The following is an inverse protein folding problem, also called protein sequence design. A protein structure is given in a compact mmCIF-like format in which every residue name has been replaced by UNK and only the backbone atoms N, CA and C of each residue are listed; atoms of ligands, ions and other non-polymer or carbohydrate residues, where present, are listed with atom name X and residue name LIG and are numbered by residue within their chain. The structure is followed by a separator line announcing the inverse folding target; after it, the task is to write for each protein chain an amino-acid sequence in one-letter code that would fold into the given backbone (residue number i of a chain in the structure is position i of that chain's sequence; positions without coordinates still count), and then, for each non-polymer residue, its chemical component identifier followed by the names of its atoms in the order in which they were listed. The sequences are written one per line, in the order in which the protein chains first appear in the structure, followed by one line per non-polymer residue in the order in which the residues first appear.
data_IF_204347239700
#
_entry.id   IF_204347239700
#
_cell.length_a   1.000
_cell.length_b   1.000
_cell.length_c   1.000
_cell.angle_alpha   90.00
_cell.angle_beta   90.00
_cell.angle_gamma   90.00
#
_symmetry.space_group_name_H-M   'P 1'
#
loop_
_entity.id
_entity.type
_entity.pdbx_description
1 polymer ?
#
# COMPACT_ATOMS: atom_id res chain seq x y z
N UNK A 1 21.74 -25.59 9.58
CA UNK A 1 20.13 -25.63 8.93
C UNK A 1 19.17 -26.26 9.87
N UNK A 2 19.42 -25.34 10.64
CA UNK A 2 18.76 -25.96 12.46
C UNK A 2 18.07 -25.01 13.41
N UNK A 3 18.08 -23.68 12.55
CA UNK A 3 17.49 -22.49 13.83
C UNK A 3 16.77 -21.42 13.25
N UNK A 4 15.73 -22.24 12.14
CA UNK A 4 14.44 -21.02 11.60
C UNK A 4 13.35 -21.40 12.07
N UNK A 5 13.72 -22.95 13.18
CA UNK A 5 12.34 -23.40 13.33
C UNK A 5 11.70 -22.45 15.03
N UNK A 6 12.22 -21.46 15.58
CA UNK A 6 12.17 -21.25 16.76
C UNK A 6 11.10 -19.84 16.74
N UNK A 7 11.62 -18.87 16.00
CA UNK A 7 10.70 -17.40 15.98
C UNK A 7 8.95 -17.34 15.23
N UNK A 8 8.27 -18.56 15.41
CA UNK A 8 7.11 -18.84 15.16
C UNK A 8 6.29 -18.90 16.37
N UNK A 9 6.73 -18.12 17.26
CA UNK A 9 5.49 -18.34 18.28
C UNK A 9 4.04 -17.48 18.30
N UNK A 10 3.13 -18.16 18.12
CA UNK A 10 2.24 -18.22 17.74
C UNK A 10 1.52 -16.89 19.33
N UNK A 11 0.74 -15.81 18.76
CA UNK A 11 -0.43 -15.34 19.42
C UNK A 11 -0.77 -13.89 18.84
N UNK A 12 -1.66 -14.10 17.79
CA UNK A 12 -2.83 -12.46 17.65
C UNK A 12 -3.53 -13.39 16.28
N UNK A 13 -4.36 -14.35 17.07
CA UNK A 13 -5.60 -14.96 16.03
C UNK A 13 -6.54 -14.23 15.71
N UNK A 14 -6.67 -12.75 16.24
CA UNK A 14 -7.79 -12.15 17.12
C UNK A 14 -8.22 -10.74 16.07
N UNK A 15 -7.11 -10.51 15.52
CA UNK A 15 -7.10 -9.03 14.73
C UNK A 15 -7.80 -8.97 12.91
N UNK A 16 -8.17 -10.36 12.89
CA UNK A 16 -8.90 -10.76 11.34
C UNK A 16 -10.16 -10.51 11.33
N UNK A 17 -10.51 -10.98 12.17
CA UNK A 17 -12.14 -10.91 12.44
C UNK A 17 -12.97 -10.01 12.57
N UNK A 18 -12.57 -8.91 12.24
CA UNK A 18 -13.44 -7.59 12.45
C UNK A 18 -13.97 -7.19 11.38
N UNK A 19 -13.56 -7.35 9.39
CA UNK A 19 -14.33 -6.80 8.56
C UNK A 19 -14.86 -8.25 7.93
N UNK A 20 -15.22 -9.02 8.29
CA UNK A 20 -15.85 -10.38 7.14
C UNK A 20 -17.51 -10.11 7.41
N UNK A 21 -18.14 -9.16 8.05
CA UNK A 21 -19.05 -9.69 8.06
C UNK A 21 -19.62 -7.98 7.23
N UNK A 22 -19.80 -7.71 6.15
CA UNK A 22 -20.53 -7.24 5.17
C UNK A 22 -20.93 -8.44 4.49
N UNK A 23 -22.48 -8.34 4.09
CA UNK A 23 -23.10 -9.59 2.95
C UNK A 23 -22.66 -8.98 1.50
N UNK A 24 -22.56 -10.30 0.81
CA UNK A 24 -21.82 -10.24 -0.84
C UNK A 24 -23.26 -9.20 -1.14
N UNK A 25 -22.87 -8.13 -1.94
CA UNK A 25 -23.39 -7.22 -2.71
C UNK A 25 -22.84 -7.82 -3.93
N UNK A 26 -24.54 -8.33 -4.47
CA UNK A 26 -24.39 -9.17 -5.36
C UNK A 26 -24.58 -8.06 -6.60
N UNK A 27 -23.14 -8.13 -6.98
CA UNK A 27 -22.77 -7.27 -8.44
C UNK A 27 -22.63 -7.97 -8.98
N UNK A 28 -23.18 -7.65 -10.32
CA UNK A 28 -22.52 -8.50 -11.83
C UNK A 28 -21.05 -8.77 -11.98
N UNK A 29 -20.54 -9.88 -12.65
CA UNK A 29 -19.48 -10.14 -12.93
C UNK A 29 -18.89 -9.13 -13.78
N UNK A 30 -17.55 -8.00 -13.65
CA UNK A 30 -17.36 -7.53 -14.52
C UNK A 30 -17.15 -8.46 -15.97
N UNK A 31 -17.12 -8.06 -16.86
CA UNK A 31 -17.28 -8.33 -18.56
C UNK A 31 -15.67 -8.48 -18.41
N UNK A 32 -15.47 -9.81 -18.73
CA UNK A 32 -13.67 -10.07 -18.83
C UNK A 32 -12.76 -9.57 -19.35
N UNK A 33 -12.05 -8.36 -18.58
CA UNK A 33 -10.80 -7.65 -18.86
C UNK A 33 -9.55 -8.88 -18.92
N UNK A 34 -8.74 -8.71 -19.87
CA UNK A 34 -7.56 -9.71 -19.25
C UNK A 34 -7.39 -9.60 -18.43
N UNK A 35 -7.23 -11.04 -17.90
CA UNK A 35 -6.40 -11.23 -16.44
C UNK A 35 -5.07 -10.77 -16.09
N UNK A 36 -4.91 -9.44 -15.60
CA UNK A 36 -3.46 -8.88 -15.62
C UNK A 36 -1.78 -10.31 -15.67
N UNK A 37 -1.27 -10.08 -15.91
CA UNK A 37 0.28 -11.42 -15.45
C UNK A 37 0.13 -11.46 -14.32
N UNK A 38 0.26 -10.32 -13.56
CA UNK A 38 0.45 -10.46 -11.58
C UNK A 38 -0.50 -11.17 -10.90
N UNK A 39 -2.03 -11.50 -11.75
CA UNK A 39 -2.95 -11.92 -10.80
C UNK A 39 -2.56 -13.44 -11.93
N UNK A 40 -2.16 -13.53 -13.15
CA UNK A 40 -2.13 -15.55 -13.42
C UNK A 40 -0.71 -15.32 -12.27
N UNK A 41 0.34 -14.99 -12.13
CA UNK A 41 1.62 -15.30 -11.07
C UNK A 41 0.85 -15.54 -9.76
N UNK A 42 -0.36 -15.00 -9.50
CA UNK A 42 -0.47 -15.30 -7.91
C UNK A 42 -1.09 -16.32 -7.84
N UNK A 43 -2.21 -16.53 -8.73
CA UNK A 43 -2.76 -17.92 -9.36
C UNK A 43 -1.93 -19.07 -9.03
N UNK A 44 -1.62 -19.08 -9.70
CA UNK A 44 0.17 -20.06 -9.56
C UNK A 44 0.52 -20.05 -8.50
N UNK A 45 1.19 -19.23 -7.92
CA UNK A 45 1.69 -19.25 -6.49
C UNK A 45 0.96 -19.73 -5.65
N UNK A 46 -0.44 -19.31 -5.66
CA UNK A 46 -1.54 -19.98 -4.33
C UNK A 46 -1.60 -21.69 -4.78
N UNK A 47 -1.29 -22.04 -6.08
CA UNK A 47 -1.45 -23.45 -6.44
C UNK A 47 -0.30 -24.27 -5.80
N UNK A 48 0.83 -23.17 -6.12
CA UNK A 48 1.62 -23.92 -5.51
C UNK A 48 2.00 -23.90 -3.79
N UNK A 49 1.66 -23.27 -3.40
CA UNK A 49 1.54 -22.98 -2.05
C UNK A 49 0.80 -24.53 -1.27
N UNK A 50 -0.56 -24.24 -2.01
CA UNK A 50 -1.91 -25.24 -1.83
C UNK A 50 -0.90 -27.00 -2.09
N UNK A 51 -0.18 -26.90 -2.50
CA UNK A 51 0.46 -28.47 -3.25
C UNK A 51 1.70 -28.60 -1.96
N UNK A 52 2.07 -27.70 -1.45
CA UNK A 52 3.51 -27.97 -0.39
C UNK A 52 4.61 -27.63 -1.28
N UNK A 53 4.72 -27.16 -2.77
CA UNK A 53 5.92 -26.60 -3.34
C UNK A 53 6.24 -25.66 -3.55
N UNK A 54 6.87 -25.48 -2.03
CA UNK A 54 7.41 -24.37 -1.72
C UNK A 54 8.49 -23.40 -1.84
N UNK A 55 9.63 -24.61 -2.86
CA UNK A 55 10.56 -23.84 -3.10
C UNK A 55 10.19 -23.00 -5.27
N UNK A 56 9.59 -23.96 -5.58
CA UNK A 56 8.63 -23.53 -6.99
C UNK A 56 7.96 -22.28 -6.43
N UNK A 57 7.09 -22.07 -5.42
CA UNK A 57 6.49 -20.85 -4.94
C UNK A 57 7.37 -19.37 -4.32
N UNK A 58 8.60 -19.78 -4.09
CA UNK A 58 9.57 -18.74 -3.47
C UNK A 58 10.17 -17.90 -4.53
N UNK A 59 10.05 -19.02 -6.17
CA UNK A 59 11.18 -18.49 -6.72
C UNK A 59 10.10 -17.24 -8.10
N UNK A 60 8.53 -17.89 -7.72
CA UNK A 60 7.88 -17.42 -8.55
C UNK A 60 7.18 -16.03 -8.05
N UNK A 61 7.38 -16.02 -6.06
CA UNK A 61 6.99 -15.04 -5.70
C UNK A 61 7.95 -13.59 -5.84
N UNK A 62 9.65 -14.02 -5.81
CA UNK A 62 10.32 -12.88 -6.05
C UNK A 62 10.12 -12.06 -7.14
N UNK A 63 9.70 -12.64 -8.10
CA UNK A 63 9.44 -12.06 -9.34
C UNK A 63 8.16 -11.12 -9.15
N UNK A 64 7.49 -11.80 -8.08
CA UNK A 64 6.09 -10.65 -7.67
C UNK A 64 6.60 -9.62 -6.86
N UNK A 65 7.57 -9.55 -5.82
CA UNK A 65 8.34 -8.81 -4.77
C UNK A 65 9.23 -7.53 -6.28
N UNK A 66 9.96 -8.15 -6.99
CA UNK A 66 10.80 -7.44 -7.69
C UNK A 66 9.64 -6.32 -9.06
N UNK A 67 8.85 -6.65 -9.18
CA UNK A 67 7.48 -6.05 -9.93
C UNK A 67 6.90 -4.88 -9.24
N UNK A 68 6.57 -5.27 -7.91
CA UNK A 68 5.71 -4.55 -7.15
C UNK A 68 6.47 -3.52 -5.93
N UNK A 69 7.69 -3.98 -5.47
CA UNK A 69 8.57 -3.29 -4.34
C UNK A 69 8.95 -2.04 -4.36
N UNK A 70 9.15 -1.33 -5.37
CA UNK A 70 9.53 0.05 -5.76
C UNK A 70 8.08 0.92 -6.08
N UNK A 71 6.81 0.72 -6.19
CA UNK A 71 5.60 0.79 -5.84
C UNK A 71 5.05 1.09 -4.60
N UNK A 72 5.53 0.14 -4.42
CA UNK A 72 5.32 -0.28 -2.79
C UNK A 72 5.87 0.55 -1.67
N UNK A 73 7.33 0.49 -2.20
CA UNK A 73 7.66 1.67 -1.44
C UNK A 73 7.68 3.40 -1.13
N UNK A 74 7.12 3.67 -2.48
CA UNK A 74 6.62 4.86 -2.92
C UNK A 74 5.51 5.38 -2.19
N UNK A 75 4.37 4.05 -1.96
CA UNK A 75 2.76 3.98 -1.57
C UNK A 75 3.47 4.56 0.28
N UNK A 76 4.11 3.17 0.80
CA UNK A 76 4.29 3.39 1.78
C UNK A 76 4.73 4.52 2.34
N UNK A 77 5.72 5.05 2.08
CA UNK A 77 6.66 6.27 2.64
C UNK A 77 5.78 7.54 2.19
N UNK A 78 4.50 7.50 1.69
CA UNK A 78 4.01 8.73 1.16
C UNK A 78 2.77 8.57 2.64
N UNK A 79 2.47 7.43 3.36
CA UNK A 79 1.76 7.33 4.81
C UNK A 79 2.66 7.32 5.70
N UNK A 80 3.79 6.74 5.64
CA UNK A 80 4.40 6.91 6.76
C UNK A 80 5.73 7.94 7.44
N UNK A 81 5.61 8.77 6.40
CA UNK A 81 6.93 9.72 6.07
C UNK A 81 8.26 9.46 6.57
N UNK A 82 8.47 8.19 6.98
CA UNK A 82 9.94 7.68 7.66
C UNK A 82 10.38 6.47 6.83
N UNK A 83 11.36 6.45 6.11
CA UNK A 83 11.76 5.48 5.24
C UNK A 83 12.17 4.14 5.81
N UNK A 84 12.84 4.05 7.09
CA UNK A 84 13.13 2.92 7.91
C UNK A 84 11.56 2.04 8.05
N UNK A 85 10.06 2.53 8.73
CA UNK A 85 8.99 1.93 8.75
C UNK A 85 8.53 1.91 7.36
N UNK A 86 8.80 2.49 6.53
CA UNK A 86 8.38 2.19 4.86
C UNK A 86 8.44 1.15 4.49
N UNK A 87 9.87 1.02 4.70
CA UNK A 87 10.74 -0.35 3.83
C UNK A 87 9.94 -1.24 4.89
N UNK A 88 9.79 -1.78 6.19
CA UNK A 88 9.40 -2.53 7.40
C UNK A 88 7.92 -2.75 7.01
N UNK A 89 7.13 -1.63 6.35
CA UNK A 89 5.89 -2.25 6.44
C UNK A 89 5.60 -2.69 4.63
N UNK A 90 6.48 -2.77 3.64
CA UNK A 90 6.67 -2.92 2.76
C UNK A 90 6.88 -4.83 3.31
N UNK A 91 7.97 -5.07 3.66
CA UNK A 91 8.05 -6.44 4.04
C UNK A 91 7.20 -7.14 4.46
N UNK A 92 5.96 -6.20 5.54
CA UNK A 92 5.46 -6.67 6.68
C UNK A 92 4.54 -7.04 5.43
N UNK A 93 3.71 -6.58 4.19
CA UNK A 93 2.72 -6.82 3.83
C UNK A 93 3.27 -7.89 2.58
N UNK A 94 4.41 -8.06 2.09
CA UNK A 94 4.97 -9.31 1.11
C UNK A 94 4.97 -10.84 2.29
N UNK A 95 5.30 -10.52 3.34
CA UNK A 95 5.03 -11.39 4.33
C UNK A 95 3.50 -12.14 4.21
N UNK A 96 2.66 -11.05 4.23
CA UNK A 96 1.04 -11.25 4.77
C UNK A 96 0.88 -11.83 3.69
N UNK A 97 1.08 -11.34 2.30
CA UNK A 97 0.88 -11.64 1.18
C UNK A 97 1.17 -13.10 0.66
N UNK A 98 2.52 -13.89 1.06
CA UNK A 98 2.82 -14.82 0.74
C UNK A 98 2.12 -15.74 1.60
N UNK A 99 1.77 -15.31 3.15
CA UNK A 99 1.54 -16.71 4.30
C UNK A 99 -0.26 -16.36 4.20
N UNK A 100 -0.58 -15.43 3.40
CA UNK A 100 -2.26 -15.46 3.40
C UNK A 100 -2.79 -16.01 1.70
N UNK A 101 -1.59 -16.49 0.85
CA UNK A 101 -2.21 -16.46 -0.72
C UNK A 101 -3.36 -17.49 -1.02
N UNK A 102 -3.12 -18.40 0.05
CA UNK A 102 -4.49 -19.07 0.10
C UNK A 102 -5.67 -18.77 -0.19
N UNK A 103 -6.08 -17.67 0.68
CA UNK A 103 -7.15 -16.85 0.83
C UNK A 103 -7.33 -15.71 -0.63
N UNK A 104 -6.31 -15.33 -1.15
CA UNK A 104 -6.58 -14.58 -2.37
C UNK A 104 -7.79 -15.21 -2.92
N UNK A 105 -8.78 -14.21 -3.56
CA UNK A 105 -9.33 -14.63 -4.71
C UNK A 105 -9.73 -14.00 -5.75
N UNK A 106 -9.54 -14.12 -6.84
CA UNK A 106 -9.48 -13.80 -8.58
C UNK A 106 -10.63 -13.08 -8.63
N UNK A 107 -11.20 -12.34 -7.61
CA UNK A 107 -12.66 -11.14 -7.98
C UNK A 107 -11.74 -10.18 -7.80
N UNK A 108 -10.83 -9.57 -7.85
CA UNK A 108 -9.60 -8.45 -7.86
C UNK A 108 -8.94 -8.87 -8.46
N UNK A 109 -7.99 -8.13 -8.91
CA UNK A 109 -6.30 -7.50 -9.72
C UNK A 109 -5.87 -7.95 -8.28
N UNK A 110 -4.61 -8.56 -8.21
CA UNK A 110 -3.59 -9.11 -7.20
C UNK A 110 -2.95 -8.01 -6.64
N UNK A 111 -2.92 -6.68 -7.93
CA UNK A 111 -2.63 -5.56 -7.51
C UNK A 111 -3.67 -4.70 -6.60
N UNK A 112 -4.39 -4.80 -6.83
CA UNK A 112 -5.87 -4.41 -5.72
C UNK A 112 -5.72 -4.74 -3.97
N UNK A 113 -5.79 -6.04 -4.54
CA UNK A 113 -5.52 -7.10 -3.19
C UNK A 113 -4.27 -7.01 -2.09
N UNK A 114 -3.11 -7.03 -2.59
CA UNK A 114 -2.09 -6.37 -2.51
C UNK A 114 -1.24 -5.13 -1.81
N UNK A 115 -2.05 -3.94 -2.50
CA UNK A 115 -2.62 -2.53 -2.50
C UNK A 115 -3.23 -2.50 -1.05
N UNK A 116 -4.00 -3.29 -0.98
CA UNK A 116 -4.80 -3.00 0.48
C UNK A 116 -4.43 -3.55 2.10
N UNK A 117 -3.85 -4.62 1.51
CA UNK A 117 -3.10 -5.35 2.83
C UNK A 117 -1.53 -4.36 3.16
N UNK A 118 -0.91 -3.52 2.61
CA UNK A 118 0.02 -2.53 2.38
C UNK A 118 -1.06 -0.98 2.92
N UNK A 119 -1.65 -1.05 2.42
CA UNK A 119 -2.16 0.53 3.07
C UNK A 119 -2.79 0.38 4.42
N UNK A 120 -3.39 -0.76 4.68
CA UNK A 120 -4.17 -1.39 5.93
C UNK A 120 -2.37 -1.51 6.91
N UNK A 121 -1.58 -2.15 7.01
CA UNK A 121 -0.22 -2.32 7.65
C UNK A 121 0.38 -0.77 7.90
N UNK A 122 0.38 0.06 6.52
CA UNK A 122 0.52 1.37 6.76
C UNK A 122 -0.09 2.11 7.57
N UNK A 123 -1.57 2.34 7.83
CA UNK A 123 -2.64 2.46 8.36
C UNK A 123 -2.48 2.42 10.29
N UNK A 124 -2.04 0.87 10.10
CA UNK A 124 -1.82 0.51 11.82
C UNK A 124 -0.48 1.45 12.35
N UNK A 125 0.41 1.04 11.41
CA UNK A 125 1.83 1.36 12.25
C UNK A 125 1.67 2.94 12.53
N UNK A 126 1.16 3.97 11.50
CA UNK A 126 0.60 5.36 12.12
C UNK A 126 -0.12 5.24 13.01
N UNK A 127 -1.38 4.38 13.45
CA UNK A 127 -2.12 4.77 14.52
C UNK A 127 -1.26 4.11 15.60
N UNK A 128 -0.48 2.96 15.83
CA UNK A 128 0.26 2.87 16.63
C UNK A 128 1.69 3.66 16.87
N UNK A 129 2.32 4.69 16.18
CA UNK A 129 2.60 6.11 16.26
C UNK A 129 1.77 6.86 16.89
N UNK A 130 1.32 7.23 16.63
CA UNK A 130 0.10 8.64 17.16
C UNK A 130 -0.34 8.09 18.45
N UNK A 131 -0.63 7.42 18.82
CA UNK A 131 -0.16 6.40 20.20
C UNK A 131 1.15 6.57 21.16
N UNK A 132 2.04 6.29 20.42
CA UNK A 132 3.32 6.42 21.06
C UNK A 132 3.64 8.14 21.22
N UNK A 133 3.65 8.85 20.23
CA UNK A 133 3.46 10.31 20.08
C UNK A 133 2.40 10.95 21.36
N UNK A 134 1.71 10.34 21.82
CA UNK A 134 1.28 11.01 22.78
C UNK A 134 1.78 11.38 23.73
N UNK A 135 3.48 10.11 23.95
CA UNK A 135 3.78 10.09 25.64
C UNK A 135 5.59 10.34 25.23
N UNK A 136 5.85 10.99 23.93
CA UNK A 136 7.62 11.09 23.53
C UNK A 136 7.93 12.10 22.59
N UNK A 137 8.42 12.83 23.02
CA UNK A 137 9.02 14.00 21.86
C UNK A 137 9.40 13.81 20.71
N UNK A 138 9.29 14.53 19.69
CA UNK A 138 9.73 14.21 18.56
C UNK A 138 10.83 13.84 18.32
N UNK A 139 11.54 12.98 17.33
CA UNK A 139 12.76 12.85 16.72
C UNK A 139 13.08 13.29 15.42
N UNK A 140 14.20 14.07 14.78
CA UNK A 140 14.30 14.73 13.83
C UNK A 140 14.65 13.43 12.77
N UNK A 141 14.40 14.14 11.38
CA UNK A 141 14.61 13.00 9.99
C UNK A 141 15.94 12.83 10.02
N UNK A 142 16.64 11.62 9.51
CA UNK A 142 17.77 11.46 9.20
C UNK A 142 18.21 11.64 7.95
N UNK A 143 19.46 11.42 7.74
CA UNK A 143 20.04 11.57 6.21
C UNK A 143 19.32 10.10 5.55
N UNK A 144 19.12 9.17 5.86
CA UNK A 144 18.30 7.35 5.15
C UNK A 144 17.44 8.08 4.38
N UNK A 145 16.48 9.13 4.88
CA UNK A 145 15.18 9.02 4.53
C UNK A 145 15.79 10.22 2.63
N UNK A 146 16.72 10.38 2.11
CA UNK A 146 17.27 11.20 0.81
C UNK A 146 17.88 9.91 -0.10
N UNK A 147 18.61 9.12 0.76
CA UNK A 147 18.60 7.84 -0.36
C UNK A 147 17.82 7.02 -0.60
N UNK A 148 16.73 6.82 0.21
CA UNK A 148 15.53 5.68 0.63
C UNK A 148 14.53 6.99 -1.45
N UNK A 149 14.74 8.04 -0.53
CA UNK A 149 13.83 9.03 -1.70
C UNK A 149 14.25 8.59 -3.19
N UNK A 150 15.81 8.58 -2.90
CA UNK A 150 16.75 8.91 -4.57
C UNK A 150 16.48 7.12 -5.26
N UNK A 151 15.91 6.15 -4.63
CA UNK A 151 15.91 4.71 -4.82
C UNK A 151 15.06 5.01 -4.86
N UNK A 152 13.61 4.74 -4.69
CA UNK A 152 12.23 4.90 -5.06
C UNK A 152 11.66 5.40 -6.27
N UNK A 153 12.62 6.93 -6.82
CA UNK A 153 12.43 8.04 -7.88
C UNK A 153 13.14 7.09 -8.80
N UNK A 154 13.72 6.25 -8.69
CA UNK A 154 14.40 5.38 -10.16
C UNK A 154 15.70 6.05 -11.14
N UNK A 155 16.23 5.68 -11.71
CA UNK A 155 17.52 6.15 -12.73
C UNK A 155 16.84 7.56 -13.67
N UNK A 156 16.97 8.79 -12.78
CA UNK A 156 16.97 10.04 -13.98
C UNK A 156 17.83 10.87 -13.16
N UNK A 157 19.09 11.28 -13.59
CA UNK A 157 20.48 11.53 -12.97
C UNK A 157 19.93 13.57 -12.90
N UNK A 158 18.87 14.04 -12.44
CA UNK A 158 18.88 15.45 -12.44
C UNK A 158 19.68 16.13 -11.82
N UNK A 159 20.36 17.54 -12.35
CA UNK A 159 21.02 18.39 -11.82
C UNK A 159 20.84 18.63 -10.17
N UNK A 160 22.11 18.67 -9.71
CA UNK A 160 21.55 19.35 -7.76
C UNK A 160 20.41 19.91 -7.95
N UNK A 161 19.97 21.07 -8.93
CA UNK A 161 19.28 22.40 -8.72
C UNK A 161 17.65 21.59 -8.88
N UNK A 162 18.05 20.66 -10.00
CA UNK A 162 16.52 19.96 -10.41
C UNK A 162 15.60 18.71 -9.38
N UNK A 163 16.83 18.31 -8.48
CA UNK A 163 17.09 17.52 -7.40
C UNK A 163 16.26 18.53 -6.04
N UNK A 164 16.79 19.60 -6.09
CA UNK A 164 16.54 20.86 -4.94
C UNK A 164 14.96 20.56 -5.22
N UNK A 165 14.53 20.98 -6.54
CA UNK A 165 13.19 21.77 -6.57
C UNK A 165 12.21 20.51 -6.46
N UNK A 166 12.48 19.44 -6.80
CA UNK A 166 11.75 18.26 -6.58
C UNK A 166 11.71 17.46 -5.49
N UNK A 167 12.46 17.87 -4.35
CA UNK A 167 12.58 17.48 -3.08
C UNK A 167 11.14 18.75 -2.71
N UNK A 168 11.83 19.66 -2.63
CA UNK A 168 10.43 20.93 -2.07
C UNK A 168 9.09 20.50 -2.55
N UNK A 169 9.07 20.46 -4.10
CA UNK A 169 7.92 19.67 -4.71
C UNK A 169 7.11 18.53 -4.37
N UNK A 170 8.08 17.69 -3.89
CA UNK A 170 7.74 16.31 -3.09
C UNK A 170 7.02 16.74 -1.76
N UNK A 171 8.14 17.41 -0.73
CA UNK A 171 7.59 18.16 0.31
C UNK A 171 6.54 18.94 0.52
N UNK A 172 5.97 19.89 -0.06
CA UNK A 172 4.81 20.57 -0.22
C UNK A 172 3.56 19.81 -0.53
N UNK A 173 3.90 18.99 -1.55
CA UNK A 173 2.83 17.74 -1.69
C UNK A 173 2.21 17.11 -0.60
N UNK A 174 3.30 16.45 -0.01
CA UNK A 174 3.45 15.49 1.07
C UNK A 174 2.79 16.36 2.41
N UNK A 175 2.89 17.46 2.56
CA UNK A 175 2.28 18.04 3.59
C UNK A 175 0.78 18.74 3.35
N UNK A 176 0.84 18.92 2.15
CA UNK A 176 -0.91 19.02 1.64
C UNK A 176 -1.41 17.96 1.57
N UNK A 177 -1.43 16.64 1.79
CA UNK A 177 -1.98 15.35 1.29
C UNK A 177 -2.35 15.03 2.96
N UNK A 178 -1.33 15.34 4.09
CA UNK A 178 -1.61 15.29 5.46
C UNK A 178 -2.74 16.35 5.95
N UNK A 179 -3.07 17.13 5.31
CA UNK A 179 -3.84 17.81 5.68
C UNK A 179 -5.33 17.24 5.14
N UNK A 180 -5.03 16.05 4.54
CA UNK A 180 -6.56 15.40 4.07
C UNK A 180 -6.99 14.88 5.25
N UNK A 181 -8.52 14.86 5.27
CA UNK A 181 -9.13 14.40 6.00
C UNK A 181 -9.19 12.56 6.08
N UNK A 182 -8.79 11.71 7.05
CA UNK A 182 -8.77 10.19 6.82
C UNK A 182 -9.09 9.25 5.60
N UNK A 183 -10.49 9.89 5.29
CA UNK A 183 -11.34 9.29 4.33
C UNK A 183 -10.55 9.68 2.84
N UNK A 184 -10.56 11.01 3.26
CA UNK A 184 -10.46 11.40 1.73
C UNK A 184 -8.59 11.05 1.51
N UNK A 185 -7.98 11.35 2.36
CA UNK A 185 -6.73 10.16 2.41
C UNK A 185 -6.46 9.45 1.54
N UNK A 186 -7.18 8.41 2.65
CA UNK A 186 -7.17 6.96 2.12
C UNK A 186 -7.71 6.51 0.52
N UNK A 187 -8.91 7.59 0.27
CA UNK A 187 -9.60 7.30 -0.97
C UNK A 187 -8.30 7.67 -2.11
N UNK A 188 -8.01 9.01 -1.73
CA UNK A 188 -7.08 9.96 -2.91
C UNK A 188 -6.00 8.63 -2.82
N UNK A 189 -4.94 8.37 -1.84
CA UNK A 189 -3.63 7.46 -2.01
C UNK A 189 -3.96 6.16 -2.75
N UNK A 190 -5.28 5.45 -3.04
CA UNK A 190 -5.93 4.11 -3.09
C UNK A 190 -6.05 4.74 -4.95
N UNK A 191 -6.74 5.52 -5.37
CA UNK A 191 -7.01 5.92 -6.62
C UNK A 191 -5.47 6.70 -6.82
N UNK A 192 -4.73 7.08 -6.49
CA UNK A 192 -3.60 7.88 -7.36
C UNK A 192 -2.34 7.40 -7.18
N UNK A 193 -2.35 6.56 -6.09
CA UNK A 193 -0.71 5.90 -6.12
C UNK A 193 -1.23 4.76 -5.98
N UNK A 194 -2.21 4.06 -5.85
CA UNK A 194 -2.69 2.62 -5.37
C UNK A 194 -3.20 2.15 -7.30
N UNK A 195 -3.17 3.12 -8.09
CA UNK A 195 -3.93 2.99 -9.66
C UNK A 195 -5.63 2.54 -9.32
N UNK A 196 -6.04 2.85 -7.76
CA UNK A 196 -7.10 1.19 -8.20
C UNK A 196 -8.21 2.10 -8.59
N UNK A 197 -9.54 1.94 -9.10
CA UNK A 197 -10.58 2.57 -9.53
C UNK A 197 -11.64 2.84 -8.81
N UNK A 198 -12.46 3.86 -8.60
CA UNK A 198 -13.36 3.96 -7.73
C UNK A 198 -14.08 2.60 -7.58
N UNK A 199 -14.65 1.66 -7.95
CA UNK A 199 -15.30 0.62 -7.59
C UNK A 199 -14.47 -0.44 -6.77
N UNK A 200 -13.09 -0.24 -7.03
CA UNK A 200 -12.04 -0.84 -6.31
C UNK A 200 -11.78 -0.47 -4.85
N UNK A 201 -11.62 0.89 -4.61
CA UNK A 201 -12.18 1.23 -3.58
C UNK A 201 -13.08 1.19 -3.01
N UNK A 202 -13.65 1.26 -3.51
CA UNK A 202 -15.20 0.96 -2.83
C UNK A 202 -15.43 -0.72 -2.28
N UNK A 203 -15.18 -1.73 -2.86
CA UNK A 203 -14.68 -2.66 -2.17
C UNK A 203 -13.52 -2.93 -0.92
N UNK A 204 -12.51 -2.32 -1.15
CA UNK A 204 -11.64 -2.14 -0.53
C UNK A 204 -12.09 -1.42 0.85
N UNK A 205 -13.03 -0.66 0.83
CA UNK A 205 -12.82 0.50 1.75
C UNK A 205 -14.55 0.18 2.50
N UNK A 206 -15.37 -0.44 1.87
CA UNK A 206 -16.70 -0.80 1.97
C UNK A 206 -17.75 0.42 2.17
N UNK A 207 -17.39 1.34 1.70
CA UNK A 207 -17.74 3.01 0.54
C UNK A 207 -18.50 2.38 -0.22
N UNK A 208 -19.78 3.53 -0.45
CA UNK A 208 -20.44 3.21 -1.70
C UNK A 208 -19.71 4.09 -2.91
N UNK A 209 -19.21 3.43 -3.97
CA UNK A 209 -18.71 4.21 -5.27
C UNK A 209 -19.25 5.45 -5.54
N UNK A 210 -20.44 5.89 -5.36
CA UNK A 210 -20.35 7.35 -5.31
C UNK A 210 -20.12 8.24 -3.98
N UNK A 211 -19.66 7.76 -2.96
CA UNK A 211 -19.51 8.36 -1.70
C UNK A 211 -17.49 7.97 -1.93
N UNK A 212 -16.94 7.14 -2.53
CA UNK A 212 -15.40 6.96 -3.14
C UNK A 212 -15.25 8.15 -3.55
N UNK A 213 -15.94 8.81 -4.98
CA UNK A 213 -16.30 10.08 -5.88
C UNK A 213 -16.32 11.12 -5.07
N UNK A 214 -17.21 11.15 -4.02
CA UNK A 214 -17.36 12.58 -3.78
C UNK A 214 -16.28 12.61 -3.10
N UNK A 215 -15.29 11.98 -1.94
CA UNK A 215 -14.39 11.78 -0.83
C UNK A 215 -12.91 12.43 -2.34
N UNK A 216 -13.06 11.68 -3.35
CA UNK A 216 -12.21 12.05 -4.29
C UNK A 216 -11.74 13.15 -5.02
N UNK A 217 -13.16 13.80 -5.22
CA UNK A 217 -13.36 15.08 -5.77
C UNK A 217 -13.42 16.26 -4.29
N UNK A 218 -13.41 15.90 -3.23
CA UNK A 218 -12.99 16.86 -2.03
C UNK A 218 -12.16 17.47 -2.02
N UNK A 219 -11.10 15.59 -2.23
CA UNK A 219 -9.53 15.44 -1.89
C UNK A 219 -8.58 16.08 -3.00
N UNK A 220 -9.32 16.10 -4.16
CA UNK A 220 -8.52 16.98 -5.36
C UNK A 220 -8.70 18.38 -5.37
N UNK A 221 -10.29 18.92 -5.09
CA UNK A 221 -10.46 20.37 -4.63
C UNK A 221 -9.61 21.02 -3.63
N UNK A 222 -9.52 20.08 -2.54
CA UNK A 222 -8.73 20.65 -1.23
C UNK A 222 -7.24 20.71 -1.17
N UNK A 223 -6.53 19.86 -2.49
CA UNK A 223 -5.33 19.59 -2.74
C UNK A 223 -4.78 20.52 -3.65
N UNK A 224 -5.88 21.07 -4.24
CA UNK A 224 -5.56 22.36 -5.64
C UNK A 224 -5.39 23.37 -5.02
N UNK A 225 -6.22 23.93 -3.55
CA UNK A 225 -6.61 25.06 -3.31
C UNK A 225 -4.85 25.23 -2.36
N UNK A 226 -4.16 24.47 -1.72
CA UNK A 226 -3.13 23.83 -0.96
C UNK A 226 -1.98 23.78 -1.79
N UNK A 227 -2.00 23.23 -2.77
CA UNK A 227 -0.51 23.66 -3.72
C UNK A 227 -0.70 24.91 -4.43
N UNK A 228 -1.58 25.98 -5.03
CA UNK A 228 -1.64 27.22 -5.13
C UNK A 228 -2.08 27.14 -6.85
N UNK A 229 -3.43 25.85 -7.01
CA UNK A 229 -3.90 25.75 -8.48
C UNK A 229 -4.72 26.77 -8.42
N UNK A 230 -4.37 27.76 -9.11
CA UNK A 230 -6.20 28.71 -9.33
C UNK A 230 -7.26 27.56 -9.86
N UNK A 231 -8.85 28.11 -8.90
CA UNK A 231 -9.82 27.22 -9.80
C UNK A 231 -10.14 26.99 -11.22
#
# INVERSE_FOLDING_TARGET
MSEFRSAVGVSSADAVGGLASGAPVRGRRPVSAPVSPDTQLAILLRQLVDRGDLEQARELFSGLVEAHQRRASRIAYQYLRDASEADEAVQDAFVKVFSHISSYREAWPFEVWFTRILINGCLDRRKARARRERWLVPAGETSEADEFRAWVAGPRDPSPEARLLARERRERIATAIDRLDGRQRTVFMLCHYGDCTPREVSAMTGLNESTVRVHLFRAARKLRGLLGGKP
#
